data_IF_932007349228
#
_entry.id   IF_932007349228
#
_cell.length_a   1.000
_cell.length_b   1.000
_cell.length_c   1.000
_cell.angle_alpha   90.00
_cell.angle_beta   90.00
_cell.angle_gamma   90.00
#
_symmetry.space_group_name_H-M   'P 1'
#
loop_
_entity.id
_entity.type
_entity.pdbx_description
1 polymer ?
#
# COMPACT_ATOMS: atom_id res chain seq x y z
N UNK A 1 6.69 -17.49 0.48
CA UNK A 1 5.84 -17.28 -0.49
C UNK A 1 4.65 -17.50 0.12
N UNK A 2 4.03 -16.13 -0.35
CA UNK A 2 2.51 -16.32 0.31
C UNK A 2 1.24 -17.32 -0.37
N UNK A 3 0.98 -18.00 0.57
CA UNK A 3 0.23 -18.84 -0.14
C UNK A 3 -1.66 -18.22 -0.04
N UNK A 4 -1.88 -17.34 0.04
CA UNK A 4 -3.28 -16.77 0.10
C UNK A 4 -3.60 -16.26 -1.35
N UNK A 5 -4.92 -15.90 -1.89
CA UNK A 5 -5.66 -15.64 -3.07
C UNK A 5 -4.84 -13.81 -3.04
N UNK A 6 -5.27 -14.10 -4.82
CA UNK A 6 -4.64 -12.53 -5.23
C UNK A 6 -5.40 -11.15 -3.96
N UNK A 7 -4.19 -10.78 -3.81
CA UNK A 7 -4.46 -9.47 -2.78
C UNK A 7 -5.70 -8.30 -3.69
N UNK A 8 -5.22 -7.98 -4.82
CA UNK A 8 -6.27 -6.90 -5.87
C UNK A 8 -7.38 -7.78 -5.57
N UNK A 9 -8.02 -8.97 -5.56
CA UNK A 9 -9.66 -9.24 -5.80
C UNK A 9 -10.12 -8.71 -3.66
N UNK A 10 -8.94 -9.18 -2.82
CA UNK A 10 -9.71 -8.76 -2.01
C UNK A 10 -9.80 -7.34 -1.77
N UNK A 11 -8.86 -6.14 -2.19
CA UNK A 11 -8.99 -4.96 -2.12
C UNK A 11 -10.14 -4.34 -2.62
N UNK A 12 -10.72 -4.95 -3.87
CA UNK A 12 -12.30 -4.40 -4.40
C UNK A 12 -13.18 -4.13 -3.42
N UNK A 13 -13.24 -5.04 -2.58
CA UNK A 13 -14.27 -5.75 -1.46
C UNK A 13 -14.14 -4.02 -0.24
N UNK A 14 -13.16 -3.21 -0.41
CA UNK A 14 -12.78 -1.76 0.18
C UNK A 14 -13.23 -1.04 -0.52
N UNK A 15 -14.34 -0.08 -0.26
CA UNK A 15 -14.49 1.84 -0.79
C UNK A 15 -13.33 2.07 -0.87
N UNK A 16 -12.91 2.22 0.18
CA UNK A 16 -11.83 3.67 0.20
C UNK A 16 -10.66 2.56 1.00
N UNK A 17 -9.41 2.41 0.45
CA UNK A 17 -7.84 1.25 0.52
C UNK A 17 -6.71 2.36 0.72
N UNK A 18 -6.18 3.10 1.43
CA UNK A 18 -5.16 3.80 1.21
C UNK A 18 -3.98 2.18 1.40
N UNK A 19 -2.37 2.23 0.81
CA UNK A 19 -1.89 1.60 1.27
C UNK A 19 -0.38 1.95 1.36
N UNK A 20 0.18 2.03 2.47
CA UNK A 20 1.81 2.93 2.82
C UNK A 20 2.60 1.61 2.36
N UNK A 21 3.23 1.65 1.29
CA UNK A 21 4.33 0.41 0.87
C UNK A 21 5.83 1.18 1.80
N UNK A 22 6.25 -0.08 2.06
CA UNK A 22 7.49 0.15 3.00
C UNK A 22 8.44 -0.62 1.76
N UNK A 23 10.00 -0.26 1.48
CA UNK A 23 10.51 -0.70 0.63
C UNK A 23 11.19 -2.30 1.41
N UNK A 24 11.12 -3.12 1.22
CA UNK A 24 12.20 -4.25 1.69
C UNK A 24 13.19 -3.84 1.63
N UNK A 25 14.24 -4.47 2.61
CA UNK A 25 16.02 -4.75 2.60
C UNK A 25 16.08 -5.49 1.34
N UNK A 26 15.82 -6.06 0.73
CA UNK A 26 16.24 -6.83 -0.77
C UNK A 26 15.09 -6.09 -1.65
N UNK A 27 16.05 -6.71 -2.75
CA UNK A 27 15.23 -6.14 -4.28
C UNK A 27 13.99 -6.90 -4.54
N UNK A 28 12.88 -6.48 -3.63
CA UNK A 28 11.60 -6.70 -4.22
C UNK A 28 11.08 -5.63 -5.27
N UNK A 29 11.27 -5.42 -5.85
CA UNK A 29 10.86 -3.85 -6.79
C UNK A 29 9.37 -4.24 -7.13
N UNK A 30 9.02 -5.79 -7.29
CA UNK A 30 7.49 -6.31 -7.48
C UNK A 30 6.44 -6.03 -6.18
N UNK A 31 7.31 -5.95 -5.07
CA UNK A 31 6.59 -5.51 -3.92
C UNK A 31 5.69 -4.02 -4.08
N UNK A 32 6.60 -2.83 -4.28
CA UNK A 32 6.07 -1.71 -4.58
C UNK A 32 4.57 -1.86 -5.41
N UNK A 33 5.26 -2.45 -6.61
CA UNK A 33 4.45 -2.33 -8.04
C UNK A 33 2.96 -3.06 -7.45
N UNK A 34 2.72 -4.20 -6.25
CA UNK A 34 1.52 -5.31 -5.77
C UNK A 34 1.00 -3.92 -5.13
N UNK A 35 1.75 -3.23 -3.85
CA UNK A 35 1.26 -2.63 -2.88
C UNK A 35 0.23 -0.81 -3.97
N UNK A 36 0.76 -0.63 -4.89
CA UNK A 36 0.09 0.45 -5.92
C UNK A 36 -0.91 0.23 -6.90
N UNK A 37 -0.73 -1.38 -6.87
CA UNK A 37 -2.51 -2.10 -7.92
C UNK A 37 -3.30 -2.38 -6.19
N UNK A 38 -2.67 -2.51 -5.31
CA UNK A 38 -4.02 -2.71 -4.35
C UNK A 38 -4.29 -1.18 -4.13
N UNK A 39 -4.34 -0.68 -3.25
CA UNK A 39 -4.21 0.99 -3.87
C UNK A 39 -5.47 1.11 -4.15
N UNK A 40 -4.63 1.23 -5.81
CA UNK A 40 -5.90 1.26 -7.20
C UNK A 40 -6.97 0.31 -7.45
N UNK A 41 -7.04 -1.08 -6.77
CA UNK A 41 -8.37 -1.60 -6.90
C UNK A 41 -9.24 -1.32 -5.78
N UNK A 42 -8.63 -1.05 -4.41
CA UNK A 42 -9.76 -0.33 -3.58
C UNK A 42 -10.01 1.48 -3.37
N UNK A 43 -9.53 2.22 -4.60
CA UNK A 43 -9.77 3.44 -4.80
C UNK A 43 -9.52 4.15 -3.57
N UNK A 44 -8.17 4.06 -3.46
CA UNK A 44 -7.55 4.85 -2.48
C UNK A 44 -6.37 5.39 -3.10
N UNK A 45 -5.32 6.42 -2.11
CA UNK A 45 -3.64 6.09 -2.22
C UNK A 45 -2.69 5.30 -2.00
N UNK A 46 -1.60 5.53 -2.76
CA UNK A 46 -0.72 4.40 -2.47
C UNK A 46 0.86 5.86 -1.96
N UNK A 47 1.30 5.46 -0.76
CA UNK A 47 2.52 6.19 -0.11
C UNK A 47 3.27 4.93 -0.18
N UNK A 48 4.80 5.37 -0.84
CA UNK A 48 5.92 4.97 -0.54
C UNK A 48 6.31 5.91 0.85
N UNK A 49 7.12 4.74 1.40
CA UNK A 49 8.06 5.56 2.75
C UNK A 49 9.06 4.81 2.51
N UNK A 50 10.75 5.65 2.90
CA UNK A 50 11.73 5.12 2.09
C UNK A 50 12.10 3.96 3.82
N UNK A 51 11.79 3.96 5.18
CA UNK A 51 11.96 3.49 5.86
C UNK A 51 10.52 3.72 7.15
N UNK A 52 10.66 2.73 8.03
CA UNK A 52 9.67 2.71 8.89
C UNK A 52 9.09 3.92 9.70
N UNK A 53 10.01 4.69 9.95
CA UNK A 53 10.25 6.10 10.51
C UNK A 53 9.14 7.47 10.10
N UNK A 54 9.12 7.30 8.52
CA UNK A 54 8.03 7.99 8.14
C UNK A 54 6.60 7.74 7.99
N UNK A 55 6.41 6.52 8.27
CA UNK A 55 4.87 5.76 8.59
C UNK A 55 3.70 7.17 9.07
N UNK A 56 3.80 7.51 10.40
CA UNK A 56 4.00 8.51 10.74
C UNK A 56 2.98 9.66 10.28
N UNK A 57 4.27 10.29 9.09
CA UNK A 57 3.89 11.14 8.06
C UNK A 57 2.68 11.13 7.46
N UNK A 58 3.17 9.89 6.43
CA UNK A 58 2.67 9.56 5.87
C UNK A 58 1.09 8.63 6.42
N UNK A 59 0.56 8.85 7.27
CA UNK A 59 -0.57 8.53 7.61
C UNK A 59 -1.32 9.99 7.95
N UNK A 60 -0.45 11.13 8.80
CA UNK A 60 -1.29 12.17 8.60
C UNK A 60 -1.81 13.14 7.19
N UNK A 61 -1.04 12.61 6.67
CA UNK A 61 -1.07 13.33 4.94
C UNK A 61 -2.24 12.65 4.38
N UNK A 62 -2.27 11.00 4.28
CA UNK A 62 -3.35 10.06 3.93
C UNK A 62 -4.88 10.60 5.05
N UNK A 63 -5.25 11.02 5.76
CA UNK A 63 -6.08 11.49 6.75
C UNK A 63 -6.47 12.71 6.43
N UNK A 64 -5.34 13.51 6.45
CA UNK A 64 -5.93 15.06 6.12
C UNK A 64 -6.32 15.15 4.91
N UNK A 65 -6.13 14.93 3.80
CA UNK A 65 -6.97 14.27 2.48
C UNK A 65 -8.14 14.40 2.58
N UNK A 66 -8.96 13.30 3.91
CA UNK A 66 -10.46 12.92 4.06
C UNK A 66 -11.27 13.36 3.70
#
# INVERSE_FOLDING_TARGET
>A
YNRGDNPIDLAKKYPKLHVIGIPAENDAARGIDTCREIAKAGQGKFFAVNNYREIPRALIELLSQI
#
